data_IF_777861426684
#
_entry.id   IF_777861426684
#
_cell.length_a   1.000
_cell.length_b   1.000
_cell.length_c   1.000
_cell.angle_alpha   90.00
_cell.angle_beta   90.00
_cell.angle_gamma   90.00
#
_symmetry.space_group_name_H-M   'P 1'
#
loop_
_entity.id
_entity.type
_entity.pdbx_description
1 polymer ?
#
# COMPACT_ATOMS: atom_id res chain seq x y z
N UNK A 1 -28.35 29.23 2.05
CA UNK A 1 -28.71 28.67 0.76
C UNK A 1 -29.99 29.60 0.15
N UNK A 2 -31.40 29.77 0.93
CA UNK A 2 -32.27 30.62 1.04
C UNK A 2 -31.91 32.09 1.08
N UNK A 3 -31.12 32.09 2.14
CA UNK A 3 -30.80 33.82 2.69
C UNK A 3 -29.30 34.31 1.26
N UNK A 4 -28.87 33.12 0.71
CA UNK A 4 -28.06 33.79 -0.17
C UNK A 4 -28.38 34.29 -1.83
N UNK A 5 -29.02 32.96 -2.46
CA UNK A 5 -29.56 33.48 -3.39
C UNK A 5 -31.67 33.41 -3.73
N UNK A 6 -32.09 33.31 -2.58
CA UNK A 6 -33.95 33.71 -2.79
C UNK A 6 -34.36 32.22 -3.04
N UNK A 7 -33.51 30.94 -2.99
CA UNK A 7 -33.78 30.35 -3.98
C UNK A 7 -34.55 29.09 -2.44
N UNK A 8 -35.89 28.52 -2.09
CA UNK A 8 -35.98 27.22 -1.82
C UNK A 8 -35.73 26.04 -2.47
N UNK A 9 -35.44 25.25 -1.91
CA UNK A 9 -35.52 23.48 -1.97
C UNK A 9 -36.82 23.13 -2.16
N UNK A 10 -37.27 22.44 -3.44
CA UNK A 10 -38.39 21.92 -3.83
C UNK A 10 -38.43 20.24 -3.33
N UNK A 11 -36.99 19.78 -3.99
CA UNK A 11 -36.54 18.10 -3.39
C UNK A 11 -35.36 18.23 -2.85
N UNK A 12 -35.45 17.80 -1.85
CA UNK A 12 -34.12 17.70 -0.62
C UNK A 12 -33.80 16.03 -0.62
N UNK A 13 -33.26 15.28 -1.39
CA UNK A 13 -32.71 13.88 -0.87
C UNK A 13 -31.20 14.18 -1.46
N UNK A 14 -30.51 12.87 -1.12
CA UNK A 14 -29.33 13.35 -0.89
C UNK A 14 -28.42 12.56 -2.57
N UNK A 15 -29.17 12.27 -2.99
CA UNK A 15 -28.75 11.94 -4.78
C UNK A 15 -29.89 13.54 -5.95
N UNK A 16 -30.14 13.92 -4.98
CA UNK A 16 -30.87 15.12 -5.69
C UNK A 16 -31.62 16.15 -5.06
N UNK A 17 -31.30 17.13 -5.02
CA UNK A 17 -31.82 18.68 -5.50
C UNK A 17 -32.45 19.14 -6.42
N UNK A 18 -33.16 19.64 -6.02
CA UNK A 18 -34.19 20.85 -7.02
C UNK A 18 -34.35 22.11 -6.50
N UNK A 19 -34.22 23.46 -6.65
CA UNK A 19 -34.88 24.51 -6.35
C UNK A 19 -36.08 25.37 -7.29
N UNK A 20 -36.52 25.75 -6.19
CA UNK A 20 -37.88 26.83 -6.96
C UNK A 20 -37.87 27.55 -8.50
N UNK A 21 -36.50 27.29 -8.69
CA UNK A 21 -36.40 27.77 -10.38
C UNK A 21 -35.84 26.97 -11.60
N UNK A 22 -36.35 25.46 -11.16
CA UNK A 22 -35.94 24.38 -11.53
C UNK A 22 -34.81 24.38 -11.70
N UNK A 23 -33.55 24.20 -11.10
CA UNK A 23 -32.54 24.14 -11.11
C UNK A 23 -31.94 22.83 -10.59
N UNK A 24 -31.39 21.66 -10.86
CA UNK A 24 -31.06 20.51 -10.44
C UNK A 24 -29.44 20.25 -10.08
N UNK A 25 -29.59 19.63 -9.11
CA UNK A 25 -28.24 18.48 -8.94
C UNK A 25 -28.51 17.03 -8.39
N UNK A 26 -28.19 16.26 -9.50
CA UNK A 26 -28.26 15.03 -9.33
C UNK A 26 -26.44 14.79 -8.93
N UNK A 27 -26.50 13.61 -7.92
CA UNK A 27 -25.03 12.90 -7.55
C UNK A 27 -25.24 11.43 -7.92
N UNK A 28 -23.93 10.59 -7.92
CA UNK A 28 -24.04 10.12 -8.58
C UNK A 28 -22.62 8.96 -8.09
N UNK A 29 -22.32 7.87 -7.60
CA UNK A 29 -20.98 7.14 -7.67
C UNK A 29 -20.75 6.56 -8.94
N UNK A 30 -19.57 6.39 -9.11
CA UNK A 30 -18.36 5.92 -10.14
C UNK A 30 -18.95 4.31 -10.73
N UNK A 31 -19.59 4.00 -12.00
CA UNK A 31 -20.33 3.17 -12.25
C UNK A 31 -21.79 3.57 -11.79
N UNK A 32 -22.34 4.26 -10.97
CA UNK A 32 -23.73 4.31 -10.84
C UNK A 32 -24.60 4.84 -12.63
N UNK A 33 -25.64 4.92 -12.30
CA UNK A 33 -26.42 5.12 -13.36
C UNK A 33 -26.95 6.67 -13.95
N UNK A 34 -26.42 7.10 -14.93
CA UNK A 34 -26.46 8.54 -15.26
C UNK A 34 -27.69 8.54 -16.52
N UNK A 35 -28.29 7.40 -16.49
CA UNK A 35 -29.50 7.37 -17.82
C UNK A 35 -30.65 7.95 -17.36
N UNK A 36 -31.00 8.90 -18.51
CA UNK A 36 -32.11 9.43 -18.21
C UNK A 36 -31.47 11.35 -17.58
N UNK A 37 -30.19 11.27 -17.16
CA UNK A 37 -30.12 12.56 -16.18
C UNK A 37 -29.11 13.43 -17.47
N UNK A 38 -29.67 14.55 -17.71
CA UNK A 38 -28.45 15.61 -18.26
C UNK A 38 -28.48 16.93 -17.80
N UNK A 39 -27.05 17.38 -17.90
CA UNK A 39 -26.86 18.71 -17.23
C UNK A 39 -25.86 19.62 -17.55
N UNK A 40 -25.82 21.07 -17.79
CA UNK A 40 -25.13 22.31 -18.59
C UNK A 40 -23.61 22.18 -17.30
N UNK A 41 -23.10 21.10 -16.36
CA UNK A 41 -22.05 21.50 -15.88
C UNK A 41 -21.72 19.61 -15.40
N UNK A 42 -20.58 19.12 -15.21
CA UNK A 42 -20.24 17.68 -15.03
C UNK A 42 -19.13 18.12 -13.60
N UNK A 43 -19.20 17.64 -12.45
CA UNK A 43 -18.42 17.88 -11.56
C UNK A 43 -17.90 16.64 -10.70
N UNK A 44 -16.92 16.17 -11.13
CA UNK A 44 -16.13 14.78 -10.27
C UNK A 44 -15.68 15.27 -9.26
N UNK A 45 -15.69 14.37 -8.06
CA UNK A 45 -15.17 14.47 -7.04
C UNK A 45 -15.02 13.16 -6.08
N UNK A 46 -12.80 13.60 -6.43
CA UNK A 46 -12.32 11.70 -6.12
C UNK A 46 -13.10 10.67 -6.56
N UNK A 47 -12.55 10.88 -8.07
CA UNK A 47 -13.67 9.54 -8.64
C UNK A 47 -12.97 8.14 -7.90
N UNK A 48 -11.39 8.04 -7.50
CA UNK A 48 -11.32 7.15 -6.71
C UNK A 48 -10.32 7.34 -5.52
N UNK A 49 -10.84 6.45 -4.81
CA UNK A 49 -10.24 6.51 -3.33
C UNK A 49 -8.61 5.82 -3.16
N UNK A 50 -7.76 5.91 -2.51
CA UNK A 50 -6.23 5.67 -2.35
C UNK A 50 -6.04 4.02 -2.13
N UNK A 51 -7.49 3.85 -1.86
CA UNK A 51 -7.01 1.85 -1.67
C UNK A 51 -7.20 1.53 -3.14
N UNK A 52 -8.15 2.07 -3.74
CA UNK A 52 -8.67 1.44 -5.40
C UNK A 52 -7.80 2.23 -6.22
N UNK A 53 -6.76 3.05 -5.92
CA UNK A 53 -6.22 3.63 -6.91
C UNK A 53 -4.88 2.59 -6.53
N UNK A 54 -4.87 1.49 -5.98
CA UNK A 54 -4.00 0.33 -6.32
C UNK A 54 -4.55 -0.36 -7.10
N UNK A 55 -5.53 -0.59 -8.27
CA UNK A 55 -5.94 -1.74 -8.82
C UNK A 55 -6.32 -0.97 -9.87
N UNK A 56 -5.87 -1.62 -10.64
CA UNK A 56 -5.16 -1.51 -12.13
C UNK A 56 -7.18 -1.63 -12.83
N UNK A 57 -7.79 -2.37 -12.41
CA UNK A 57 -9.28 -2.66 -12.48
C UNK A 57 -10.29 -1.16 -12.23
N UNK A 58 -10.11 -1.17 -10.96
CA UNK A 58 -10.58 0.32 -10.35
C UNK A 58 -10.53 1.30 -11.55
N UNK A 59 -9.13 1.67 -11.75
CA UNK A 59 -8.97 2.95 -12.52
C UNK A 59 -9.38 2.85 -13.83
N UNK A 60 -9.47 1.19 -14.50
CA UNK A 60 -9.87 1.22 -15.66
C UNK A 60 -11.37 1.57 -15.81
N UNK A 61 -12.11 1.17 -14.49
CA UNK A 61 -13.32 1.17 -14.36
C UNK A 61 -13.95 2.74 -14.56
N UNK A 62 -12.93 3.66 -13.18
CA UNK A 62 -13.21 4.56 -13.73
C UNK A 62 -12.77 5.93 -15.07
N UNK A 63 -11.81 5.66 -15.73
CA UNK A 63 -11.91 6.00 -16.91
C UNK A 63 -12.91 5.74 -17.88
N UNK A 64 -13.65 4.38 -18.27
CA UNK A 64 -14.50 4.19 -19.06
C UNK A 64 -15.56 4.91 -18.97
N UNK A 65 -16.00 4.72 -17.07
CA UNK A 65 -17.55 5.21 -16.85
C UNK A 65 -17.24 6.98 -17.15
N UNK A 66 -16.10 7.52 -17.24
CA UNK A 66 -15.69 9.26 -17.47
C UNK A 66 -16.51 9.08 -19.18
N UNK A 67 -15.41 8.33 -19.79
CA UNK A 67 -15.78 8.70 -21.77
C UNK A 67 -17.11 8.01 -21.83
N UNK A 68 -17.59 6.75 -21.31
CA UNK A 68 -19.27 6.10 -21.75
C UNK A 68 -19.89 6.82 -21.13
N UNK A 69 -20.33 7.02 -20.18
CA UNK A 69 -20.91 7.62 -18.88
C UNK A 69 -21.67 8.82 -18.96
N UNK A 70 -20.50 9.74 -18.45
CA UNK A 70 -20.15 10.90 -17.85
C UNK A 70 -20.37 11.98 -19.25
N UNK A 71 -19.82 12.06 -20.16
CA UNK A 71 -18.81 13.05 -21.26
C UNK A 71 -19.72 12.78 -22.56
N UNK A 72 -21.08 12.25 -22.44
CA UNK A 72 -22.21 12.48 -22.88
C UNK A 72 -23.58 12.69 -22.26
N UNK A 73 -23.48 13.42 -21.45
CA UNK A 73 -24.26 13.98 -20.77
C UNK A 73 -24.54 14.90 -20.18
N UNK A 74 -24.26 15.93 -20.46
CA UNK A 74 -23.81 17.48 -21.30
C UNK A 74 -24.87 18.13 -22.13
N UNK A 75 -25.68 18.87 -21.77
CA UNK A 75 -27.02 19.49 -22.99
C UNK A 75 -26.09 20.19 -23.72
N UNK A 76 -24.85 20.73 -23.67
CA UNK A 76 -24.05 21.80 -24.13
C UNK A 76 -22.76 21.49 -24.88
N UNK A 77 -22.45 20.14 -25.09
CA UNK A 77 -21.20 19.15 -25.19
C UNK A 77 -20.05 19.99 -25.63
N UNK A 78 -20.31 20.77 -26.68
CA UNK A 78 -19.68 22.21 -26.99
C UNK A 78 -18.81 23.06 -26.09
N UNK A 79 -20.22 23.90 -25.03
CA UNK A 79 -19.42 25.10 -24.30
C UNK A 79 -20.01 23.96 -22.64
N UNK A 80 -20.70 23.14 -22.26
CA UNK A 80 -20.72 22.83 -20.89
C UNK A 80 -19.59 22.32 -20.20
N UNK A 81 -18.97 22.94 -19.57
CA UNK A 81 -17.99 22.54 -17.86
C UNK A 81 -17.68 21.22 -17.95
N UNK A 82 -16.76 20.74 -18.04
CA UNK A 82 -16.42 19.56 -16.33
C UNK A 82 -15.38 19.68 -15.46
N UNK A 83 -15.57 19.75 -14.80
CA UNK A 83 -14.48 19.76 -13.40
C UNK A 83 -13.86 18.57 -12.60
N UNK A 84 -12.82 18.46 -12.47
CA UNK A 84 -12.57 16.95 -12.09
C UNK A 84 -11.76 17.53 -10.94
N UNK A 85 -11.72 17.12 -9.77
CA UNK A 85 -11.24 17.27 -8.03
C UNK A 85 -11.03 16.23 -8.01
N UNK A 86 -9.12 15.66 -7.95
CA UNK A 86 -8.59 14.78 -7.36
C UNK A 86 -7.41 14.41 -6.55
N UNK A 87 -7.21 13.93 -5.72
CA UNK A 87 -5.66 13.61 -5.47
C UNK A 87 -5.39 12.77 -6.81
N UNK A 88 -3.55 13.04 -6.74
CA UNK A 88 -3.24 12.53 -8.05
C UNK A 88 -2.49 11.20 -7.12
N UNK A 89 -3.57 9.84 -7.35
CA UNK A 89 -3.07 8.53 -6.48
C UNK A 89 -2.57 7.65 -7.59
N UNK A 90 -2.27 7.83 -8.88
CA UNK A 90 -1.67 6.78 -9.84
C UNK A 90 -1.60 7.26 -11.33
N UNK A 91 -0.64 6.92 -12.09
CA UNK A 91 -0.13 7.81 -13.15
C UNK A 91 -0.83 7.61 -14.31
N UNK A 92 -2.14 6.70 -14.40
CA UNK A 92 -3.12 6.39 -15.02
C UNK A 92 -4.09 6.70 -14.66
N UNK A 93 -4.22 7.40 -13.92
CA UNK A 93 -5.70 7.54 -13.04
C UNK A 93 -6.55 8.44 -13.88
N UNK A 94 -7.39 8.94 -13.40
CA UNK A 94 -8.60 10.00 -14.09
C UNK A 94 -7.80 11.12 -14.34
N UNK A 95 -6.87 11.69 -13.51
CA UNK A 95 -6.26 12.86 -14.11
C UNK A 95 -5.15 12.21 -14.76
N UNK A 96 -4.35 11.27 -14.92
CA UNK A 96 -3.66 10.99 -16.31
C UNK A 96 -4.08 10.45 -17.56
N UNK A 97 -5.64 9.74 -17.22
CA UNK A 97 -6.09 9.89 -18.53
C UNK A 97 -6.64 11.17 -19.19
N UNK A 98 -7.22 11.78 -18.61
CA UNK A 98 -7.60 13.49 -19.15
C UNK A 98 -6.13 13.95 -19.39
N UNK A 99 -4.65 13.95 -18.87
CA UNK A 99 -4.20 14.30 -19.82
C UNK A 99 -3.57 13.92 -20.62
N UNK A 100 -3.52 12.82 -20.96
CA UNK A 100 -3.14 11.93 -22.44
C UNK A 100 -4.07 12.37 -23.52
N UNK A 101 -5.16 12.67 -23.03
CA UNK A 101 -6.09 12.88 -24.08
C UNK A 101 -5.91 14.64 -24.97
N UNK A 102 -5.09 15.35 -23.55
CA UNK A 102 -5.06 16.90 -23.97
C UNK A 102 -6.87 17.32 -23.74
N UNK A 103 -6.37 19.00 -23.99
CA UNK A 103 -7.79 19.60 -23.87
C UNK A 103 -8.38 20.61 -22.36
N UNK A 104 -7.40 19.88 -21.19
CA UNK A 104 -7.55 20.30 -20.18
C UNK A 104 -6.90 21.18 -19.65
N UNK A 105 -7.05 21.89 -18.77
CA UNK A 105 -6.48 23.33 -18.08
C UNK A 105 -6.48 22.69 -16.63
N UNK A 106 -5.29 22.96 -15.91
CA UNK A 106 -4.63 21.89 -14.72
C UNK A 106 -4.14 22.97 -13.74
N UNK A 107 -5.08 22.65 -12.50
CA UNK A 107 -5.10 23.40 -11.31
C UNK A 107 -4.68 22.70 -10.19
N UNK A 108 -2.56 22.43 -10.10
CA UNK A 108 -1.84 21.40 -9.21
C UNK A 108 -1.70 22.29 -7.87
N UNK A 109 -2.09 22.18 -7.25
CA UNK A 109 -1.36 22.99 -5.85
C UNK A 109 -0.55 21.77 -4.77
N UNK A 110 0.19 22.03 -4.65
CA UNK A 110 1.28 21.54 -4.20
C UNK A 110 1.30 21.71 -2.53
N UNK A 111 1.17 21.29 -1.05
CA UNK A 111 1.00 21.27 -0.22
C UNK A 111 2.51 22.37 0.09
N UNK A 112 3.59 22.00 -0.08
CA UNK A 112 4.64 23.13 0.32
C UNK A 112 5.30 22.90 -1.71
N UNK A 113 5.40 24.23 -1.63
CA UNK A 113 5.77 24.89 -3.10
C UNK A 113 6.82 24.56 -3.64
N UNK A 114 6.91 24.29 -4.87
CA UNK A 114 7.77 24.15 -5.80
C UNK A 114 8.40 24.83 -6.81
N UNK A 115 9.09 25.71 -6.88
CA UNK A 115 9.68 27.31 -8.11
C UNK A 115 9.47 25.83 -9.51
N UNK A 116 9.79 24.83 -9.46
CA UNK A 116 10.17 24.46 -10.55
C UNK A 116 8.81 23.57 -11.54
N UNK A 117 7.56 23.58 -10.71
CA UNK A 117 5.92 22.99 -11.08
C UNK A 117 5.12 24.59 -10.35
N UNK A 118 5.66 25.36 -10.45
CA UNK A 118 4.68 26.56 -10.26
C UNK A 118 3.45 26.80 -11.47
N UNK A 119 2.28 26.61 -10.74
CA UNK A 119 1.13 26.25 -11.01
C UNK A 119 0.82 27.42 -11.77
N UNK A 120 0.51 27.72 -12.88
CA UNK A 120 -0.25 28.58 -13.80
C UNK A 120 -1.24 28.17 -14.88
N UNK A 121 -2.30 28.85 -14.82
CA UNK A 121 -3.69 28.29 -15.60
C UNK A 121 -3.77 29.78 -16.42
N UNK A 122 -5.16 29.98 -17.27
CA UNK A 122 -5.69 31.07 -18.05
C UNK A 122 -6.22 32.27 -17.04
N UNK A 123 -6.23 31.79 -15.66
CA UNK A 123 -6.77 32.91 -14.70
C UNK A 123 -6.33 33.25 -14.03
N UNK A 124 -5.43 32.26 -13.52
CA UNK A 124 -4.81 32.29 -11.95
C UNK A 124 -3.17 31.75 -12.08
N UNK A 125 -2.66 32.26 -11.11
CA UNK A 125 -0.67 32.16 -11.17
C UNK A 125 -0.83 31.92 -9.46
N UNK A 126 0.14 30.93 -9.21
CA UNK A 126 0.49 30.28 -7.74
C UNK A 126 1.20 31.29 -7.43
N UNK A 127 0.77 32.56 -6.13
CA UNK A 127 1.66 33.81 -5.65
C UNK A 127 2.73 33.49 -4.96
N UNK A 128 2.99 32.44 -4.45
CA UNK A 128 4.09 31.60 -3.44
C UNK A 128 5.10 31.89 -4.48
N UNK A 129 6.18 31.94 -3.79
CA UNK A 129 7.68 32.76 -4.86
C UNK A 129 8.75 31.66 -3.74
N UNK A 130 8.98 31.11 -2.20
CA UNK A 130 10.04 30.53 -2.01
C UNK A 130 9.83 28.93 -2.02
N UNK A 131 10.55 28.30 -2.39
CA UNK A 131 10.80 26.76 -2.36
C UNK A 131 10.15 26.22 -0.44
N UNK A 132 8.91 25.32 -0.92
CA UNK A 132 8.62 24.88 0.98
C UNK A 132 8.30 25.95 0.95
N UNK A 133 7.28 26.70 0.84
CA UNK A 133 6.50 27.48 1.44
C UNK A 133 4.86 27.15 1.16
N UNK A 134 3.92 27.22 2.72
CA UNK A 134 2.93 26.12 2.46
C UNK A 134 1.69 26.95 2.10
N UNK A 135 1.26 25.88 1.14
CA UNK A 135 -0.59 26.47 0.54
C UNK A 135 -1.22 27.13 1.39
N UNK A 136 -1.57 26.52 3.10
CA UNK A 136 -2.63 26.64 3.70
C UNK A 136 -1.62 26.41 5.40
N UNK A 137 -0.80 27.40 5.37
CA UNK A 137 -0.07 27.14 6.67
C UNK A 137 -1.16 27.08 8.28
N UNK A 138 -2.21 27.96 7.99
CA UNK A 138 -3.34 28.03 8.62
C UNK A 138 -4.10 27.10 9.09
N UNK A 139 -4.25 25.76 8.06
CA UNK A 139 -4.72 24.66 8.02
C UNK A 139 -4.00 23.54 8.33
N UNK A 140 -2.78 23.58 7.31
CA UNK A 140 -2.13 22.62 7.76
C UNK A 140 -0.59 23.37 7.90
N UNK A 141 0.14 23.60 9.50
CA UNK A 141 1.36 23.38 9.85
C UNK A 141 2.82 22.67 9.26
N UNK A 142 3.56 22.95 9.46
CA UNK A 142 4.54 22.67 9.16
C UNK A 142 4.72 21.34 9.57
N UNK A 143 4.55 21.69 10.92
CA UNK A 143 4.81 20.34 11.80
C UNK A 143 3.58 19.05 11.60
N UNK A 144 2.48 19.37 11.37
CA UNK A 144 1.48 18.43 10.77
C UNK A 144 2.16 18.19 9.51
N UNK A 145 2.66 18.58 8.52
CA UNK A 145 2.95 17.93 7.12
C UNK A 145 3.85 17.34 7.52
N UNK A 146 5.06 17.20 8.45
CA UNK A 146 6.52 16.76 8.86
C UNK A 146 5.96 14.90 9.50
N UNK A 147 4.74 15.01 10.69
CA UNK A 147 4.03 13.89 10.84
C UNK A 147 3.57 12.93 9.20
N UNK A 148 2.96 13.68 8.48
CA UNK A 148 2.26 13.03 7.62
C UNK A 148 3.63 12.93 6.49
N UNK A 149 4.94 13.16 6.56
CA UNK A 149 5.60 12.66 5.69
C UNK A 149 6.34 11.14 6.54
N UNK A 150 6.45 11.37 7.74
CA UNK A 150 7.26 10.25 8.98
C UNK A 150 5.84 9.08 8.36
N UNK A 151 4.20 9.15 8.78
CA UNK A 151 3.34 8.36 8.59
C UNK A 151 2.96 7.70 7.14
N UNK A 152 3.08 8.62 6.12
CA UNK A 152 2.77 8.07 5.01
C UNK A 152 4.21 7.77 3.54
N UNK A 153 5.16 7.75 4.51
CA UNK A 153 6.52 7.64 4.14
C UNK A 153 6.57 8.74 2.22
N UNK A 154 8.04 9.20 2.01
CA UNK A 154 8.07 9.94 1.07
C UNK A 154 7.17 9.72 -0.40
N UNK A 155 6.74 8.60 -0.83
CA UNK A 155 5.86 7.78 -1.76
C UNK A 155 4.23 8.32 -1.55
N UNK A 156 3.98 7.85 -0.43
CA UNK A 156 2.83 8.22 0.08
C UNK A 156 2.29 10.10 0.32
N UNK A 157 3.25 10.66 0.89
CA UNK A 157 3.35 12.00 1.14
C UNK A 157 3.61 12.90 -0.08
N UNK A 158 4.78 12.55 -1.24
CA UNK A 158 4.63 12.90 -2.94
C UNK A 158 2.84 12.63 -3.24
N UNK A 159 2.54 11.92 -3.59
CA UNK A 159 1.47 11.73 -4.04
C UNK A 159 0.11 12.52 -3.40
N UNK A 160 -0.34 12.52 -2.37
CA UNK A 160 -1.21 13.07 -1.14
C UNK A 160 -1.03 14.18 -1.03
N UNK A 161 -0.08 15.29 -0.83
CA UNK A 161 0.57 16.28 -0.56
C UNK A 161 1.13 17.02 -1.59
N UNK A 162 1.70 16.34 -2.44
CA UNK A 162 2.56 17.19 -3.53
C UNK A 162 1.98 17.25 -4.73
N UNK A 163 1.05 16.27 -5.01
CA UNK A 163 0.63 15.96 -6.52
C UNK A 163 1.29 15.47 -7.47
N UNK A 164 2.25 14.72 -6.99
CA UNK A 164 3.41 14.05 -7.63
C UNK A 164 2.53 12.50 -8.12
N UNK A 165 2.14 11.69 -9.12
CA UNK A 165 2.35 10.94 -9.64
C UNK A 165 4.03 10.36 -9.46
N UNK A 166 4.31 9.82 -8.71
CA UNK A 166 5.73 9.72 -9.09
C UNK A 166 5.99 8.10 -9.78
N UNK A 167 7.03 7.91 -10.90
CA UNK A 167 6.98 6.65 -12.08
C UNK A 167 7.08 5.61 -11.45
N UNK A 168 6.78 4.23 -11.33
CA UNK A 168 7.29 3.55 -11.10
C UNK A 168 8.40 2.67 -11.23
N UNK A 169 9.49 4.02 -11.66
CA UNK A 169 11.00 3.66 -11.63
C UNK A 169 11.46 3.05 -10.42
N UNK A 170 12.01 1.68 -10.23
CA UNK A 170 12.72 1.51 -9.34
C UNK A 170 12.17 0.98 -7.67
N UNK A 171 10.96 -0.04 -8.09
CA UNK A 171 10.18 0.17 -7.32
C UNK A 171 9.46 0.75 -5.72
N UNK A 172 8.07 0.26 -5.31
CA UNK A 172 8.43 1.18 -4.44
C UNK A 172 9.16 1.92 -3.01
N UNK A 173 9.70 0.35 -2.94
CA UNK A 173 10.81 -0.11 -1.67
C UNK A 173 11.84 0.25 -2.61
N UNK A 174 12.90 1.38 -2.08
CA UNK A 174 14.25 1.56 -2.48
C UNK A 174 15.44 1.20 -1.84
N UNK A 175 16.30 0.10 -2.70
CA UNK A 175 17.39 -0.59 -2.40
C UNK A 175 17.64 0.40 -1.40
N UNK A 176 18.20 1.10 -1.05
CA UNK A 176 18.81 2.32 -0.32
C UNK A 176 18.17 2.02 1.48
N UNK A 177 16.72 1.89 1.76
CA UNK A 177 16.25 1.69 2.29
C UNK A 177 16.57 0.85 3.32
N UNK A 178 16.75 -0.57 2.68
CA UNK A 178 17.15 -1.62 3.46
C UNK A 178 18.37 -1.79 4.51
N UNK A 179 17.91 -2.21 5.70
CA UNK A 179 19.12 -2.48 6.90
C UNK A 179 19.10 -3.61 6.91
N UNK A 180 20.66 -3.86 7.67
CA UNK A 180 21.14 -5.48 8.04
C UNK A 180 21.18 -5.69 9.30
N UNK A 181 21.14 -6.93 9.70
CA UNK A 181 21.15 -7.43 10.86
C UNK A 181 22.50 -8.74 10.82
N UNK A 182 23.10 -8.77 12.02
CA UNK A 182 23.46 -10.03 11.74
C UNK A 182 23.77 -11.13 13.58
N UNK A 183 23.56 -12.25 13.43
CA UNK A 183 23.62 -13.03 14.51
C UNK A 183 25.21 -12.60 14.98
N UNK A 184 25.46 -12.79 16.83
CA UNK A 184 26.49 -11.99 16.97
C UNK A 184 27.90 -13.39 16.69
N UNK A 185 27.58 -14.30 16.32
CA UNK A 185 28.05 -16.03 16.40
C UNK A 185 28.72 -15.78 14.86
N UNK A 186 28.07 -15.30 13.91
CA UNK A 186 28.45 -15.48 12.45
C UNK A 186 29.33 -15.05 12.47
N UNK A 187 30.45 -15.31 12.32
CA UNK A 187 31.79 -14.36 11.19
C UNK A 187 32.02 -15.53 9.73
N UNK A 188 31.18 -15.54 9.58
CA UNK A 188 30.47 -16.26 7.63
C UNK A 188 31.02 -14.67 7.11
N UNK A 189 31.83 -15.14 6.03
CA UNK A 189 32.27 -13.86 5.07
C UNK A 189 30.95 -13.10 4.93
N UNK A 190 31.40 -11.72 5.40
CA UNK A 190 29.84 -10.77 4.25
C UNK A 190 30.07 -11.28 2.82
N UNK A 191 29.02 -11.91 2.78
CA UNK A 191 28.56 -12.01 1.15
C UNK A 191 28.38 -10.20 0.85
N UNK A 192 28.81 -9.95 -0.34
CA UNK A 192 28.63 -8.45 -1.04
C UNK A 192 26.87 -8.53 -0.97
N UNK A 193 26.28 -7.24 -0.31
CA UNK A 193 25.15 -6.81 -0.66
C UNK A 193 24.40 -6.74 -1.78
N UNK A 194 23.61 -6.77 -2.13
CA UNK A 194 22.44 -6.31 -3.15
C UNK A 194 22.94 -4.92 -3.75
N UNK A 195 23.19 -4.27 -4.92
CA UNK A 195 24.01 -3.25 -5.09
C UNK A 195 22.66 -2.57 -5.05
N UNK A 196 23.26 -1.09 -4.32
CA UNK A 196 22.03 -0.23 -4.54
C UNK A 196 21.87 -0.12 -3.24
N UNK A 197 22.19 -1.32 -1.97
CA UNK A 197 21.57 -1.26 -0.78
C UNK A 197 22.82 -0.41 0.29
N UNK A 198 22.29 0.12 1.37
CA UNK A 198 22.65 1.01 2.76
C UNK A 198 24.06 0.09 2.66
N UNK A 199 25.15 0.77 2.66
CA UNK A 199 26.72 0.36 3.27
C UNK A 199 26.65 0.48 4.59
N UNK A 200 25.80 0.67 5.37
CA UNK A 200 25.40 1.52 7.27
C UNK A 200 26.34 -0.09 7.56
N UNK A 201 26.54 -0.53 9.05
CA UNK A 201 26.75 -1.67 9.39
C UNK A 201 25.95 -2.31 10.24
N UNK A 202 26.13 -3.51 10.29
CA UNK A 202 24.64 -4.61 10.22
C UNK A 202 24.67 -4.11 12.05
N UNK A 203 23.23 -4.38 12.30
CA UNK A 203 23.03 -4.11 13.61
C UNK A 203 23.11 -6.02 14.48
N UNK A 204 23.59 -6.00 15.54
CA UNK A 204 24.07 -7.12 16.11
C UNK A 204 23.33 -7.51 16.93
N UNK A 205 22.86 -8.91 16.46
CA UNK A 205 21.75 -9.13 18.16
C UNK A 205 22.40 -10.09 18.77
N UNK A 206 22.39 -10.20 19.96
CA UNK A 206 23.05 -10.83 21.53
C UNK A 206 21.73 -12.24 21.11
N UNK A 207 22.50 -12.22 22.54
CA UNK A 207 21.34 -14.15 23.14
C UNK A 207 21.25 -13.40 24.34
N UNK A 208 20.16 -13.33 24.94
CA UNK A 208 19.98 -13.53 26.72
C UNK A 208 20.81 -14.37 27.14
N UNK A 209 20.68 -14.70 28.55
CA UNK A 209 21.44 -15.61 29.74
C UNK A 209 20.67 -17.10 29.58
N UNK A 210 19.12 -17.05 28.89
CA UNK A 210 18.75 -18.39 28.42
C UNK A 210 19.60 -19.00 27.26
N UNK A 211 19.96 -18.30 26.33
CA UNK A 211 20.32 -18.38 25.33
C UNK A 211 19.87 -18.32 24.13
N UNK A 212 18.74 -17.92 24.42
CA UNK A 212 17.69 -17.42 23.45
C UNK A 212 18.28 -15.88 22.57
N UNK A 213 18.00 -15.98 21.46
CA UNK A 213 18.33 -14.92 20.88
C UNK A 213 17.42 -13.29 21.65
N UNK A 214 18.25 -12.22 21.87
CA UNK A 214 17.63 -11.11 22.42
C UNK A 214 16.25 -10.38 21.83
N UNK A 215 15.38 -11.37 21.44
CA UNK A 215 14.20 -10.81 20.84
C UNK A 215 13.17 -11.06 21.66
N UNK A 216 12.04 -9.90 21.14
CA UNK A 216 10.73 -9.60 22.68
C UNK A 216 9.81 -11.21 21.95
N UNK A 217 9.93 -11.56 20.35
CA UNK A 217 9.02 -12.75 20.21
C UNK A 217 9.94 -13.12 18.26
N UNK A 218 9.22 -14.14 17.73
CA UNK A 218 9.77 -14.44 16.59
C UNK A 218 8.28 -15.58 16.03
N UNK A 219 7.80 -15.21 14.90
CA UNK A 219 6.89 -15.93 14.23
C UNK A 219 7.37 -16.27 13.60
N UNK A 220 6.57 -17.35 12.44
CA UNK A 220 6.55 -17.86 11.01
C UNK A 220 5.58 -16.84 10.47
N UNK A 221 5.79 -16.41 9.09
CA UNK A 221 4.34 -16.09 8.40
C UNK A 221 4.15 -16.95 7.15
N UNK A 222 3.08 -17.21 7.29
CA UNK A 222 2.49 -18.06 5.76
C UNK A 222 1.55 -17.61 4.57
N UNK A 223 2.03 -17.28 3.50
CA UNK A 223 1.58 -17.01 2.42
C UNK A 223 0.50 -18.28 1.30
N UNK A 224 -0.73 -18.88 1.78
CA UNK A 224 -0.57 -20.16 1.69
C UNK A 224 -1.44 -20.20 -0.53
N UNK A 225 -0.78 -19.22 -0.74
CA UNK A 225 -1.57 -19.43 -2.24
C UNK A 225 -0.88 -20.79 -2.71
N UNK A 226 -1.66 -21.60 -3.10
CA UNK A 226 -1.61 -22.78 -4.19
C UNK A 226 -1.98 -22.89 -5.49
N UNK A 227 -1.35 -22.43 -6.70
CA UNK A 227 -1.90 -22.90 -8.05
C UNK A 227 -1.47 -23.98 -8.36
N UNK A 228 -2.21 -24.64 -9.35
CA UNK A 228 -1.60 -26.09 -10.15
C UNK A 228 -0.49 -26.09 -9.92
N UNK A 229 0.74 -27.28 -10.39
CA UNK A 229 1.77 -27.33 -10.11
C UNK A 229 1.93 -27.20 -12.03
N UNK A 230 1.99 -26.20 -11.97
CA UNK A 230 2.36 -25.49 -13.60
C UNK A 230 3.78 -24.68 -13.04
N UNK A 231 4.53 -24.30 -14.80
CA UNK A 231 5.73 -23.49 -14.52
C UNK A 231 5.80 -21.98 -13.95
N UNK A 232 4.29 -21.82 -13.83
CA UNK A 232 4.07 -20.29 -13.11
C UNK A 232 3.00 -20.89 -12.08
N UNK A 233 3.16 -21.66 -11.18
CA UNK A 233 2.78 -21.57 -9.79
C UNK A 233 3.26 -20.79 -9.14
N UNK A 234 2.03 -19.95 -8.36
CA UNK A 234 2.69 -19.11 -6.98
C UNK A 234 3.57 -19.61 -6.28
N UNK A 235 4.16 -19.39 -5.58
CA UNK A 235 5.07 -19.37 -4.49
C UNK A 235 4.05 -19.54 -3.25
N UNK A 236 4.54 -20.65 -2.42
CA UNK A 236 4.41 -20.70 -0.75
C UNK A 236 5.42 -19.31 -0.16
N UNK A 237 4.63 -18.14 0.37
CA UNK A 237 5.37 -17.60 1.26
C UNK A 237 5.65 -17.86 2.71
N UNK A 238 6.97 -18.11 2.68
CA UNK A 238 7.43 -18.47 4.12
C UNK A 238 8.34 -17.63 4.92
N UNK A 239 8.02 -16.74 5.53
CA UNK A 239 9.04 -15.94 6.49
C UNK A 239 9.30 -16.21 7.54
N UNK A 240 10.51 -15.97 8.17
CA UNK A 240 10.55 -16.47 9.60
C UNK A 240 11.28 -14.68 9.77
N UNK A 241 10.45 -14.12 11.05
CA UNK A 241 10.02 -12.76 11.29
C UNK A 241 10.03 -12.49 12.91
N UNK A 242 11.06 -12.03 13.20
CA UNK A 242 11.45 -11.31 14.93
C UNK A 242 11.07 -10.21 15.39
N UNK A 243 10.92 -9.78 16.50
CA UNK A 243 10.54 -8.78 17.14
C UNK A 243 11.11 -7.73 18.34
N UNK A 244 11.79 -6.56 18.60
CA UNK A 244 12.27 -5.74 19.48
C UNK A 244 11.61 -4.85 19.15
N UNK A 245 11.09 -4.27 20.42
CA UNK A 245 10.09 -2.89 20.17
C UNK A 245 9.86 -2.56 18.83
N UNK A 246 10.38 -1.69 17.95
CA UNK A 246 9.58 -1.01 16.47
C UNK A 246 10.19 -1.74 15.74
N UNK A 247 11.32 -2.71 16.06
CA UNK A 247 12.31 -3.04 14.78
C UNK A 247 11.45 -4.41 14.42
N UNK A 248 11.99 -4.44 13.09
CA UNK A 248 11.32 -6.09 12.64
C UNK A 248 12.82 -6.65 12.18
N UNK A 249 12.75 -8.44 12.06
CA UNK A 249 14.15 -8.77 11.54
C UNK A 249 13.61 -9.85 10.53
N UNK A 250 14.29 -9.84 9.80
CA UNK A 250 13.66 -11.34 8.92
C UNK A 250 14.95 -12.03 8.69
N UNK A 251 14.79 -12.97 9.08
CA UNK A 251 15.49 -14.59 9.54
C UNK A 251 15.66 -15.22 8.26
N UNK A 252 14.71 -15.69 7.76
CA UNK A 252 14.68 -16.19 6.22
C UNK A 252 13.51 -16.00 5.65
N UNK A 253 13.73 -16.14 4.53
CA UNK A 253 12.56 -16.37 3.35
C UNK A 253 12.72 -17.73 2.76
N UNK A 254 11.97 -18.78 2.99
CA UNK A 254 12.12 -19.98 2.74
C UNK A 254 10.97 -20.31 1.43
N UNK A 255 10.43 -18.76 0.97
CA UNK A 255 9.25 -18.98 0.04
C UNK A 255 10.05 -19.60 -1.93
N UNK A 256 9.09 -20.94 -1.95
CA UNK A 256 9.31 -22.01 -2.75
C UNK A 256 7.68 -22.13 -3.55
N UNK A 257 7.40 -22.73 -4.51
CA UNK A 257 6.68 -22.89 -5.02
C UNK A 257 6.04 -24.68 -4.50
N UNK A 258 4.76 -25.37 -3.71
CA UNK A 258 5.03 -26.25 -3.27
C UNK A 258 3.75 -27.16 -3.02
N UNK A 259 3.67 -28.14 -3.10
CA UNK A 259 2.23 -28.89 -2.65
C UNK A 259 1.64 -28.56 -1.27
N UNK A 260 0.43 -29.00 -0.70
CA UNK A 260 -0.20 -28.49 0.17
C UNK A 260 0.98 -29.55 0.98
N UNK A 261 1.18 -30.95 1.36
CA UNK A 261 1.55 -32.00 2.20
C UNK A 261 3.23 -31.17 2.44
N UNK A 262 3.99 -30.79 1.74
CA UNK A 262 5.53 -30.07 1.20
C UNK A 262 5.02 -28.70 2.50
N UNK A 263 4.12 -28.08 2.19
CA UNK A 263 4.02 -26.74 2.72
C UNK A 263 3.80 -26.70 3.81
N UNK A 264 2.86 -28.02 4.35
CA UNK A 264 2.77 -28.06 6.22
C UNK A 264 4.09 -28.78 6.76
N UNK A 265 4.30 -29.36 6.16
CA UNK A 265 6.25 -30.40 6.35
C UNK A 265 6.73 -28.83 6.81
N UNK A 266 7.33 -28.10 5.91
CA UNK A 266 8.04 -26.70 5.43
C UNK A 266 7.72 -25.80 6.53
N UNK A 267 6.40 -25.82 6.89
CA UNK A 267 6.10 -25.25 8.25
C UNK A 267 6.63 -25.62 9.52
N UNK A 268 6.24 -26.74 9.62
CA UNK A 268 6.75 -27.71 11.07
C UNK A 268 8.39 -27.19 11.13
N UNK A 269 9.19 -27.64 9.84
CA UNK A 269 10.37 -27.54 10.12
C UNK A 269 11.13 -25.94 10.20
N UNK A 270 10.49 -25.15 10.02
CA UNK A 270 10.57 -23.67 10.07
C UNK A 270 10.23 -23.24 11.56
N UNK A 271 9.11 -23.52 12.55
CA UNK A 271 8.64 -23.56 13.51
C UNK A 271 9.48 -24.44 14.32
N UNK A 272 10.02 -25.10 14.20
CA UNK A 272 11.13 -26.22 15.27
C UNK A 272 12.32 -25.54 15.13
N UNK A 273 12.42 -25.04 13.97
CA UNK A 273 14.01 -24.88 13.86
C UNK A 273 14.36 -23.29 14.61
N UNK A 274 12.98 -22.38 14.03
CA UNK A 274 13.15 -21.14 14.46
C UNK A 274 12.86 -21.07 16.39
N UNK A 275 12.40 -21.89 16.60
CA UNK A 275 11.65 -21.73 18.08
C UNK A 275 10.45 -20.67 18.02
N UNK A 276 9.78 -20.21 16.81
CA UNK A 276 8.98 -19.70 17.06
C UNK A 276 7.15 -20.46 17.77
N UNK A 277 6.80 -19.45 18.33
CA UNK A 277 5.84 -19.65 19.11
C UNK A 277 4.20 -19.43 19.03
N UNK A 278 4.24 -18.46 17.71
CA UNK A 278 3.33 -17.96 16.47
C UNK A 278 3.72 -18.25 15.70
N UNK A 279 2.61 -18.83 14.60
CA UNK A 279 2.44 -19.11 12.94
C UNK A 279 1.61 -18.44 12.70
N UNK A 280 1.53 -17.39 11.79
CA UNK A 280 0.50 -16.24 11.44
C UNK A 280 0.09 -16.82 10.03
N UNK A 281 -0.90 -17.25 9.11
CA UNK A 281 -1.33 -17.95 8.41
C UNK A 281 -2.57 -17.19 7.42
N UNK A 282 -2.20 -16.60 6.39
CA UNK A 282 -3.67 -15.89 5.66
C UNK A 282 -4.55 -17.00 5.13
N UNK A 283 -5.62 -16.41 5.66
CA UNK A 283 -6.86 -17.41 5.95
C UNK A 283 -7.55 -17.37 4.00
N UNK A 284 -7.03 -17.01 3.01
CA UNK A 284 -7.67 -17.57 1.58
C UNK A 284 -6.91 -18.61 0.85
N UNK A 285 -7.78 -18.76 -0.09
CA UNK A 285 -7.66 -20.54 -0.78
C UNK A 285 -7.43 -21.52 0.23
N UNK A 286 -6.06 -22.00 0.18
CA UNK A 286 -5.69 -23.55 0.76
C UNK A 286 -5.32 -22.89 2.25
N UNK A 287 -4.69 -21.63 2.67
CA UNK A 287 -4.54 -21.60 4.40
C UNK A 287 -5.47 -21.98 5.17
N UNK A 288 -6.75 -21.99 5.24
CA UNK A 288 -8.02 -22.83 5.92
C UNK A 288 -7.82 -24.35 6.20
N UNK A 289 -7.02 -25.09 5.44
CA UNK A 289 -6.94 -26.68 5.31
C UNK A 289 -5.56 -26.52 6.41
N UNK A 290 -4.47 -25.62 6.50
CA UNK A 290 -3.01 -25.55 6.66
C UNK A 290 -3.28 -25.63 8.26
N UNK A 291 -4.51 -24.37 8.29
CA UNK A 291 -4.49 -23.36 9.74
C UNK A 291 -5.64 -25.10 10.51
N UNK A 292 -6.08 -25.60 9.69
CA UNK A 292 -6.85 -26.75 10.52
C UNK A 292 -5.72 -28.06 10.84
N UNK A 293 -5.26 -28.26 10.04
CA UNK A 293 -3.96 -29.53 10.22
C UNK A 293 -3.09 -29.54 11.74
N UNK A 294 -2.64 -28.09 11.51
CA UNK A 294 -1.74 -27.50 12.41
C UNK A 294 -2.11 -27.35 13.61
N UNK A 295 -3.43 -27.00 13.74
CA UNK A 295 -4.07 -26.31 15.01
C UNK A 295 -4.50 -28.17 15.73
N UNK A 296 -4.62 -28.98 14.69
CA UNK A 296 -4.84 -30.44 15.59
C UNK A 296 -3.51 -30.98 15.63
N UNK A 297 -2.54 -30.77 14.52
CA UNK A 297 -1.02 -31.40 15.44
C UNK A 297 -0.48 -30.84 16.63
N UNK A 298 -0.70 -29.48 16.97
CA UNK A 298 -1.12 -29.13 17.86
C UNK A 298 -1.49 -29.32 19.16
N UNK A 299 -2.77 -29.53 19.05
CA UNK A 299 -3.28 -29.96 20.00
C UNK A 299 -3.81 -31.27 20.45
N UNK A 300 -2.72 -32.13 19.56
CA UNK A 300 -2.53 -34.02 20.25
C UNK A 300 -0.87 -33.96 20.13
N UNK A 301 -0.30 -32.75 20.20
CA UNK A 301 0.84 -32.63 20.89
C UNK A 301 2.04 -33.58 19.41
N UNK A 302 1.39 -33.57 18.62
CA UNK A 302 2.50 -34.47 17.73
C UNK A 302 3.57 -33.44 17.17
N UNK A 303 3.70 -31.88 17.58
CA UNK A 303 4.91 -31.03 17.22
C UNK A 303 5.38 -31.28 18.11
N UNK A 304 6.63 -31.41 17.88
CA UNK A 304 7.68 -31.43 19.32
C UNK A 304 9.01 -30.45 18.90
N UNK A 305 9.67 -29.55 19.63
CA UNK A 305 11.00 -29.39 19.62
C UNK A 305 12.45 -30.33 19.31
N UNK A 306 13.23 -29.71 18.91
CA UNK A 306 14.53 -30.28 18.58
C UNK A 306 14.88 -31.33 20.27
N UNK A 307 14.59 -31.38 21.10
CA UNK A 307 14.79 -31.87 22.40
C UNK A 307 13.36 -32.94 22.88
N UNK A 308 12.39 -33.30 21.54
CA UNK A 308 11.48 -33.71 22.08
C UNK A 308 10.32 -33.50 22.78
N UNK A 309 10.16 -32.61 23.12
CA UNK A 309 9.11 -31.43 24.50
C UNK A 309 7.81 -31.39 23.21
N UNK A 310 6.70 -31.18 23.19
CA UNK A 310 5.66 -30.65 22.87
C UNK A 310 6.22 -29.64 23.06
N UNK A 311 5.37 -28.56 21.39
CA UNK A 311 5.56 -27.46 21.52
C UNK A 311 4.21 -26.47 21.93
N UNK A 312 4.50 -25.84 22.18
CA UNK A 312 2.89 -24.53 22.38
C UNK A 312 2.70 -23.26 21.22
N UNK A 313 2.27 -23.59 20.50
CA UNK A 313 2.39 -22.60 19.23
C UNK A 313 1.02 -21.94 19.00
N UNK A 314 0.81 -20.74 18.86
CA UNK A 314 -0.37 -20.22 18.35
C UNK A 314 -0.47 -20.05 17.31
N UNK A 315 -1.95 -20.73 16.75
CA UNK A 315 -2.30 -20.96 15.31
C UNK A 315 -2.58 -19.27 15.25
N UNK A 316 -2.30 -18.56 14.37
CA UNK A 316 -2.95 -17.12 13.71
C UNK A 316 -3.66 -16.59 12.71
N UNK A 317 -4.56 -17.56 12.55
CA UNK A 317 -5.68 -16.84 11.07
C UNK A 317 -5.71 -15.34 10.67
N UNK A 318 -5.22 -14.86 9.60
CA UNK A 318 -4.90 -13.44 9.07
C UNK A 318 -6.16 -13.34 7.71
N UNK A 319 -7.05 -12.60 8.21
CA UNK A 319 -7.58 -11.74 6.51
C UNK A 319 -7.12 -10.62 6.35
N UNK A 320 -6.03 -10.78 4.74
CA UNK A 320 -5.46 -9.97 4.54
C UNK A 320 -6.70 -8.52 3.96
N UNK A 321 -6.02 -7.34 4.61
CA UNK A 321 -7.55 -6.54 4.08
C UNK A 321 -6.92 -5.61 2.79
N UNK A 322 -7.04 -5.43 1.79
CA UNK A 322 -6.53 -4.65 0.72
C UNK A 322 -6.01 -5.69 -0.36
N UNK A 323 -5.48 -5.23 -1.47
CA UNK A 323 -4.77 -5.82 -2.94
C UNK A 323 -3.35 -5.79 -2.18
N UNK A 324 -2.35 -6.54 -2.87
CA UNK A 324 -0.73 -6.42 -2.41
C UNK A 324 -0.14 -5.05 -2.20
N UNK A 325 -0.86 -4.56 -3.59
CA UNK A 325 0.24 -2.84 -3.40
C UNK A 325 -0.16 -2.25 -2.23
N UNK A 326 -1.21 -2.38 -1.63
CA UNK A 326 -2.11 -1.61 -1.02
C UNK A 326 -1.12 -2.14 0.73
N UNK A 327 -1.02 -3.40 0.54
CA UNK A 327 -0.35 -3.95 1.90
C UNK A 327 1.07 -3.55 1.94
N UNK A 328 1.62 -3.68 0.47
CA UNK A 328 3.12 -3.32 0.45
C UNK A 328 3.41 -1.88 1.10
N UNK A 329 2.64 -0.89 0.38
CA UNK A 329 2.57 0.83 0.90
C UNK A 329 2.47 0.73 2.07
N UNK A 330 1.98 -0.21 3.06
CA UNK A 330 1.83 0.42 4.27
C UNK A 330 2.89 -0.08 5.45
N UNK A 331 3.94 -0.84 4.33
CA UNK A 331 5.12 -1.31 5.04
C UNK A 331 6.27 -0.13 4.49
N UNK A 332 6.09 0.30 3.64
CA UNK A 332 6.88 1.43 3.02
C UNK A 332 7.24 2.65 4.13
N UNK A 333 6.93 3.23 4.53
CA UNK A 333 7.31 3.90 5.79
C UNK A 333 8.41 3.39 6.69
N UNK A 334 7.91 2.03 7.36
CA UNK A 334 8.46 1.45 8.33
C UNK A 334 9.92 0.92 7.86
N UNK A 335 10.29 0.71 6.48
CA UNK A 335 11.32 0.34 5.93
C UNK A 335 11.83 1.42 5.41
N UNK A 336 11.34 2.73 4.98
CA UNK A 336 12.08 3.87 5.09
C UNK A 336 12.22 4.37 5.84
N UNK A 337 12.27 4.34 6.99
CA UNK A 337 12.59 4.72 8.63
C UNK A 337 13.38 3.97 9.31
N UNK A 338 13.96 2.60 8.38
CA UNK A 338 14.97 1.73 8.80
C UNK A 338 14.78 0.50 9.80
N UNK A 339 13.14 0.60 9.99
CA UNK A 339 12.97 -0.08 11.33
C UNK A 339 12.64 -1.66 10.85
N UNK A 340 12.93 -1.81 9.48
CA UNK A 340 12.64 -2.88 9.19
C UNK A 340 14.45 -4.00 8.74
N UNK A 341 15.03 -4.91 9.02
CA UNK A 341 16.27 -5.58 9.02
C UNK A 341 16.61 -6.69 7.96
N UNK A 342 17.22 -6.91 7.15
CA UNK A 342 17.00 -8.17 6.59
C UNK A 342 18.41 -9.05 7.34
N UNK A 343 19.01 -9.81 7.20
CA UNK A 343 20.11 -11.28 7.57
C UNK A 343 20.91 -10.79 6.71
N UNK A 344 22.42 -10.51 7.11
CA UNK A 344 23.24 -10.04 6.47
C UNK A 344 23.85 -11.32 5.77
N UNK A 345 24.56 -11.78 4.76
CA UNK A 345 24.80 -12.75 4.01
C UNK A 345 23.96 -14.10 3.57
N UNK A 346 22.30 -13.81 4.04
CA UNK A 346 21.48 -14.30 3.67
C UNK A 346 21.61 -15.47 2.31
N UNK A 347 21.18 -16.66 1.77
CA UNK A 347 21.44 -16.79 0.79
C UNK A 347 20.31 -16.28 -0.12
N UNK A 348 19.16 -16.24 0.75
CA UNK A 348 17.83 -15.51 0.00
C UNK A 348 17.98 -13.85 -0.51
N UNK A 349 18.80 -13.34 0.02
CA UNK A 349 18.82 -11.92 0.25
C UNK A 349 18.62 -11.51 -0.95
N UNK A 350 19.50 -11.93 -2.16
CA UNK A 350 19.65 -11.17 -3.38
C UNK A 350 18.09 -11.07 -4.05
N UNK A 351 17.88 -11.99 -3.84
CA UNK A 351 16.20 -12.84 -4.55
C UNK A 351 15.32 -11.64 -4.02
N UNK A 352 15.18 -11.61 -2.42
CA UNK A 352 14.58 -10.53 -2.02
C UNK A 352 14.40 -9.63 -2.53
N UNK A 353 15.45 -8.61 -2.05
CA UNK A 353 15.69 -7.49 -1.98
C UNK A 353 15.36 -7.14 -3.80
N UNK A 354 15.68 -8.12 -4.43
CA UNK A 354 15.05 -7.96 -6.31
C UNK A 354 14.03 -7.78 -6.43
N UNK A 355 13.19 -8.55 -5.80
CA UNK A 355 11.65 -9.05 -5.50
C UNK A 355 11.13 -7.70 -5.06
N UNK A 356 11.13 -7.25 -4.00
CA UNK A 356 10.48 -6.22 -3.42
C UNK A 356 11.32 -4.91 -3.25
N UNK A 357 12.13 -4.14 -4.37
CA UNK A 357 13.14 -3.13 -4.58
C UNK A 357 12.30 -2.30 -6.33
#
# INVERSE_FOLDING_TARGET
YRAAFGLELVTERIDALENSATGRRFATGVGGALTGFRGDCGIIDDSLNAIDATSETAIATANEWFDTALSNRLDRGDVAPIVVIQQVLAENDLIGHLRARGGWEELVLPAEFDPARRCVTSIWRDPREVKGELLAPQLQSQAYLDEQKVTLGSYGYAKQFQQLAAPQEGGRIKRAWWRFFRLHETDAPVRARPHGCDGSASLVIGRKASGDLDLDWIDVSVDATFGALTDKADAVGLLIVGGKGQRRFVFDDASKPRGFGESVAAIREELVRSGARRVLIEKKANGAAIIEQLTTEIATGQLKDARGRTMLIKVEPIEPEGGKASRAAAMEPAIEAGMVHLLDGAPWLVAFVGEHA
#
